data_IF_467848462245
#
_entry.id   IF_467848462245
#
_cell.length_a   1.000
_cell.length_b   1.000
_cell.length_c   1.000
_cell.angle_alpha   90.00
_cell.angle_beta   90.00
_cell.angle_gamma   90.00
#
_symmetry.space_group_name_H-M   'P 1'
#
loop_
_entity.id
_entity.type
_entity.pdbx_description
1 polymer ?
#
# COMPACT_ATOMS: atom_id res chain seq x y z
N UNK A 1 5.15 -5.53 17.01
CA UNK A 1 6.10 -4.88 15.63
C UNK A 1 4.97 -3.51 15.56
N UNK A 2 5.70 -2.63 15.32
CA UNK A 2 5.15 -1.25 14.76
C UNK A 2 4.90 -1.18 13.11
N UNK A 3 4.09 -0.88 12.35
CA UNK A 3 3.75 -0.81 11.11
C UNK A 3 3.96 0.37 10.49
N UNK A 4 4.91 0.30 9.32
CA UNK A 4 5.54 1.43 9.15
C UNK A 4 4.23 2.01 7.87
N UNK A 5 3.80 3.63 7.96
CA UNK A 5 2.98 4.33 6.73
C UNK A 5 3.62 4.03 5.98
N UNK A 6 2.85 3.81 4.53
CA UNK A 6 3.58 4.14 3.31
C UNK A 6 2.33 4.73 2.20
N UNK A 7 2.53 5.62 1.51
CA UNK A 7 1.77 5.54 0.08
C UNK A 7 1.69 5.10 -0.83
N UNK A 8 1.12 5.27 -2.07
CA UNK A 8 1.13 4.58 -3.05
C UNK A 8 0.22 6.09 -4.52
N UNK A 9 1.54 6.01 -5.10
CA UNK A 9 1.30 7.07 -6.09
C UNK A 9 0.52 6.52 -7.13
N UNK A 10 -0.14 7.06 -8.05
CA UNK A 10 -0.86 5.98 -9.32
C UNK A 10 -1.78 4.64 -8.87
N UNK A 11 -2.74 4.70 -7.47
CA UNK A 11 -3.22 3.64 -6.80
C UNK A 11 -4.29 2.82 -8.07
N UNK A 12 -4.96 4.16 -8.38
CA UNK A 12 -6.26 3.32 -9.71
C UNK A 12 -5.17 2.79 -10.64
N UNK A 13 -4.02 3.19 -10.74
CA UNK A 13 -3.64 2.24 -11.90
C UNK A 13 -3.29 0.54 -12.02
N UNK A 14 -3.12 -0.44 -12.85
CA UNK A 14 -3.21 -1.20 -12.64
C UNK A 14 -2.04 -2.12 -11.42
N UNK A 15 -0.81 -1.35 -11.99
CA UNK A 15 0.38 -1.51 -10.93
C UNK A 15 -0.03 -0.92 -9.58
N UNK A 16 -0.38 0.37 -9.16
CA UNK A 16 -1.17 0.65 -8.09
C UNK A 16 -1.81 -0.10 -7.37
N UNK A 17 -3.31 -0.89 -7.84
CA UNK A 17 -3.66 -2.24 -7.60
C UNK A 17 -3.34 -2.96 -7.34
N UNK A 18 -2.31 -3.48 -8.09
CA UNK A 18 -1.56 -4.84 -7.67
C UNK A 18 -0.63 -4.58 -6.32
N UNK A 19 -0.01 -3.22 -6.03
CA UNK A 19 0.54 -3.03 -4.61
C UNK A 19 -0.29 -2.71 -3.26
N UNK A 20 -1.37 -2.70 -3.60
CA UNK A 20 -2.79 -3.05 -3.00
C UNK A 20 -2.81 -3.55 -2.59
N UNK A 21 -3.17 -4.84 -3.12
CA UNK A 21 -2.94 -6.33 -3.29
C UNK A 21 -2.22 -7.28 -2.62
N UNK A 22 -0.79 -7.05 -2.61
CA UNK A 22 0.32 -7.03 -1.97
C UNK A 22 0.59 -6.76 -0.84
N UNK A 23 0.32 -5.59 -0.02
CA UNK A 23 0.52 -4.76 1.52
C UNK A 23 -0.85 -5.18 1.87
N UNK A 24 -2.04 -5.47 1.66
CA UNK A 24 -3.37 -5.73 2.07
C UNK A 24 -2.65 -6.64 2.98
N UNK A 25 -2.24 -7.88 3.73
CA UNK A 25 -1.93 -8.37 4.84
C UNK A 25 0.19 -8.61 5.28
N UNK A 26 0.12 -7.26 4.50
CA UNK A 26 1.63 -7.13 4.89
C UNK A 26 2.07 -6.85 6.29
N UNK A 27 2.84 -7.31 7.29
CA UNK A 27 2.98 -7.36 8.87
C UNK A 27 3.83 -5.84 8.87
N UNK A 28 4.52 -5.57 8.47
CA UNK A 28 5.73 -4.16 8.51
C UNK A 28 4.82 -2.93 7.40
N UNK A 29 3.83 -2.56 6.80
CA UNK A 29 3.55 -2.06 5.94
C UNK A 29 1.76 -1.61 6.21
N UNK A 30 1.75 -0.57 6.53
CA UNK A 30 -0.21 -0.03 6.93
C UNK A 30 -0.03 1.03 5.38
N UNK A 31 -0.64 1.04 4.64
CA UNK A 31 -1.53 2.01 3.70
C UNK A 31 -1.74 2.93 4.19
N UNK A 32 -1.32 4.25 4.54
CA UNK A 32 -1.79 5.79 4.74
C UNK A 32 -2.78 6.31 3.69
N UNK A 33 -1.57 6.29 2.72
CA UNK A 33 -2.11 7.37 1.51
C UNK A 33 -2.38 6.83 0.43
N UNK A 34 -3.22 7.47 -0.71
CA UNK A 34 -3.73 6.97 -2.15
C UNK A 34 -3.70 8.30 -2.49
N UNK A 35 -2.60 8.29 -3.44
CA UNK A 35 -3.04 9.45 -4.77
C UNK A 35 -2.39 9.15 -6.32
#
# INVERSE_FOLDING_TARGET
MSTIPVGILGATGMVGQQFIALLANHPWFRIAWLG
#
